data_IF_845596721387
#
_entry.id   IF_845596721387
#
_cell.length_a   1.000
_cell.length_b   1.000
_cell.length_c   1.000
_cell.angle_alpha   90.00
_cell.angle_beta   90.00
_cell.angle_gamma   90.00
#
_symmetry.space_group_name_H-M   'P 1'
#
loop_
_entity.id
_entity.type
_entity.pdbx_description
1 polymer ?
#
# COMPACT_ATOMS: atom_id res chain seq x y z
N UNK A 1 15.61 -15.50 -33.00
CA UNK A 1 15.71 -16.12 -34.46
C UNK A 1 16.50 -15.33 -35.62
N UNK A 2 17.19 -16.08 -36.15
CA UNK A 2 17.17 -15.27 -37.54
C UNK A 2 17.20 -16.42 -38.95
N UNK A 3 16.78 -16.38 -39.76
CA UNK A 3 16.23 -17.13 -40.81
C UNK A 3 16.66 -16.46 -42.62
N UNK A 4 16.76 -17.58 -43.14
CA UNK A 4 17.39 -16.96 -44.45
C UNK A 4 16.17 -17.72 -45.62
N UNK A 5 15.39 -17.07 -46.52
CA UNK A 5 14.77 -18.18 -47.31
C UNK A 5 15.52 -19.09 -48.09
N UNK A 6 16.96 -18.54 -48.42
CA UNK A 6 17.79 -19.83 -49.32
C UNK A 6 18.14 -20.52 -48.18
N UNK A 7 17.56 -22.06 -47.95
CA UNK A 7 18.25 -23.17 -47.42
C UNK A 7 19.17 -23.38 -47.46
N UNK A 8 20.24 -23.61 -48.58
CA UNK A 8 21.09 -23.79 -49.05
C UNK A 8 22.50 -22.89 -48.65
N UNK A 9 22.02 -21.53 -48.06
CA UNK A 9 23.56 -20.33 -47.21
C UNK A 9 23.34 -20.47 -46.34
N UNK A 10 24.84 -20.38 -45.55
CA UNK A 10 25.32 -20.78 -44.47
C UNK A 10 25.07 -19.12 -43.73
N UNK A 11 24.23 -19.13 -41.97
CA UNK A 11 24.32 -17.56 -41.71
C UNK A 11 25.55 -17.35 -40.70
N UNK A 12 26.03 -16.08 -40.47
CA UNK A 12 27.24 -15.90 -39.42
C UNK A 12 26.18 -14.69 -39.08
N UNK A 13 26.93 -14.20 -37.89
CA UNK A 13 26.54 -12.94 -36.85
C UNK A 13 27.31 -12.82 -36.09
N UNK A 14 27.04 -11.37 -36.14
CA UNK A 14 28.08 -10.45 -34.37
C UNK A 14 26.84 -9.96 -33.92
N UNK A 15 27.04 -9.82 -32.49
CA UNK A 15 26.73 -8.81 -31.26
C UNK A 15 27.54 -7.68 -31.00
N UNK A 16 28.18 -7.53 -31.47
CA UNK A 16 28.87 -5.98 -30.96
C UNK A 16 28.69 -4.83 -32.33
N UNK A 17 27.58 -5.11 -32.93
CA UNK A 17 27.86 -4.19 -34.18
C UNK A 17 28.35 -4.30 -35.49
N UNK A 18 29.82 -4.95 -35.42
CA UNK A 18 30.50 -4.96 -36.29
C UNK A 18 29.53 -5.77 -37.55
N UNK A 19 29.53 -5.61 -39.13
CA UNK A 19 29.37 -5.82 -40.19
C UNK A 19 30.04 -7.41 -39.74
N UNK A 20 29.18 -8.89 -39.98
CA UNK A 20 29.87 -9.98 -40.29
C UNK A 20 30.29 -10.17 -41.43
N UNK A 21 31.21 -11.14 -41.46
CA UNK A 21 31.88 -12.05 -42.49
C UNK A 21 31.74 -13.78 -42.24
N UNK A 22 32.18 -14.16 -43.24
CA UNK A 22 32.08 -15.41 -43.38
C UNK A 22 33.13 -16.33 -42.27
N UNK A 23 34.33 -15.53 -41.61
CA UNK A 23 34.93 -15.83 -40.50
C UNK A 23 33.84 -15.56 -39.15
N UNK A 24 32.86 -14.58 -38.95
CA UNK A 24 32.02 -14.59 -37.64
C UNK A 24 31.39 -15.79 -36.86
N UNK A 25 30.81 -15.28 -36.17
CA UNK A 25 29.97 -16.88 -35.48
C UNK A 25 28.86 -17.07 -36.57
N UNK A 26 28.61 -18.34 -36.46
CA UNK A 26 27.67 -19.30 -37.79
C UNK A 26 26.75 -19.49 -36.72
N UNK A 27 25.87 -18.65 -37.19
CA UNK A 27 24.32 -18.94 -36.76
C UNK A 27 23.64 -20.51 -36.75
N UNK A 28 23.41 -20.78 -35.15
CA UNK A 28 23.31 -22.41 -35.14
C UNK A 28 21.89 -22.33 -34.50
N UNK A 29 21.02 -21.49 -33.81
CA UNK A 29 20.12 -21.38 -32.92
C UNK A 29 19.98 -20.11 -32.47
N UNK A 30 18.84 -19.94 -31.82
CA UNK A 30 18.31 -18.73 -30.96
C UNK A 30 19.31 -18.39 -30.36
N UNK A 31 19.98 -16.75 -30.27
CA UNK A 31 20.80 -15.76 -29.44
C UNK A 31 19.54 -15.68 -28.28
N UNK A 32 20.48 -15.70 -27.13
CA UNK A 32 19.83 -14.98 -25.79
C UNK A 32 20.91 -13.91 -25.90
N UNK A 33 19.31 -12.56 -25.81
CA UNK A 33 19.72 -11.36 -25.41
C UNK A 33 19.48 -11.04 -24.37
N UNK A 34 20.45 -10.85 -23.32
CA UNK A 34 20.46 -10.15 -21.55
C UNK A 34 20.81 -8.72 -21.35
N UNK A 35 21.13 -7.96 -22.68
CA UNK A 35 21.45 -6.58 -22.43
C UNK A 35 21.04 -5.78 -24.05
N UNK A 36 21.49 -4.70 -24.21
CA UNK A 36 20.97 -4.09 -25.04
C UNK A 36 21.85 -3.85 -26.26
N UNK A 37 21.49 -4.94 -27.30
CA UNK A 37 22.85 -4.78 -28.03
C UNK A 37 21.87 -4.69 -29.97
N UNK A 38 23.23 -4.73 -30.58
CA UNK A 38 22.64 -4.97 -31.95
C UNK A 38 23.16 -5.91 -33.00
N UNK A 39 22.29 -6.87 -33.05
CA UNK A 39 22.77 -7.77 -33.85
C UNK A 39 22.57 -7.91 -35.27
N UNK A 40 23.85 -8.18 -36.16
CA UNK A 40 23.81 -7.96 -37.67
C UNK A 40 24.34 -9.28 -38.29
N UNK A 41 23.61 -9.99 -39.07
CA UNK A 41 23.59 -11.23 -39.79
C UNK A 41 23.88 -10.90 -41.15
N UNK A 42 24.96 -12.21 -42.02
CA UNK A 42 24.85 -12.47 -43.22
C UNK A 42 24.97 -13.37 -43.51
N UNK A 43 23.57 -13.47 -44.45
CA UNK A 43 23.46 -14.81 -45.05
C UNK A 43 24.60 -15.03 -46.50
N UNK A 44 25.24 -16.01 -46.65
CA UNK A 44 26.18 -16.17 -47.59
C UNK A 44 26.14 -17.54 -48.35
N UNK A 45 26.27 -17.36 -49.25
CA UNK A 45 25.90 -18.90 -50.64
C UNK A 45 27.31 -18.75 -51.40
N UNK A 46 27.68 -19.74 -51.64
CA UNK A 46 28.80 -20.02 -52.67
C UNK A 46 28.32 -21.07 -53.43
N UNK A 47 28.51 -20.55 -54.82
CA UNK A 47 27.67 -21.80 -56.21
C UNK A 47 29.11 -21.20 -56.64
N UNK A 48 29.83 -22.51 -56.99
CA UNK A 48 30.91 -22.18 -57.64
C UNK A 48 31.88 -21.44 -57.60
N UNK A 49 32.25 -20.21 -58.42
CA UNK A 49 33.24 -19.19 -58.09
C UNK A 49 32.36 -17.78 -57.99
N UNK A 50 30.96 -18.11 -57.59
CA UNK A 50 30.24 -16.95 -57.52
C UNK A 50 29.63 -17.01 -56.15
N UNK A 51 30.05 -15.23 -55.35
CA UNK A 51 29.47 -16.08 -53.64
C UNK A 51 27.96 -14.58 -53.77
N UNK A 52 27.37 -14.81 -53.02
CA UNK A 52 26.39 -14.32 -52.76
C UNK A 52 26.02 -13.90 -51.50
N UNK A 53 25.77 -12.04 -50.84
CA UNK A 53 25.72 -12.31 -49.76
C UNK A 53 24.36 -11.07 -49.60
N UNK A 54 23.27 -11.50 -48.58
CA UNK A 54 22.39 -11.06 -48.11
C UNK A 54 22.68 -10.04 -46.45
N UNK A 55 22.46 -9.44 -45.97
CA UNK A 55 22.67 -8.57 -44.63
C UNK A 55 21.35 -8.32 -44.06
N UNK A 56 21.32 -8.25 -42.85
CA UNK A 56 20.29 -7.63 -41.95
C UNK A 56 20.84 -7.41 -40.52
N UNK A 57 19.94 -6.51 -39.81
CA UNK A 57 20.17 -6.24 -38.79
C UNK A 57 19.19 -6.02 -37.55
N UNK A 58 19.41 -6.23 -36.42
CA UNK A 58 18.15 -5.77 -35.66
C UNK A 58 18.74 -5.41 -34.48
N UNK A 59 18.36 -4.46 -33.42
CA UNK A 59 18.61 -4.02 -32.33
C UNK A 59 17.30 -4.13 -30.76
N UNK A 60 17.87 -4.82 -30.67
CA UNK A 60 17.37 -5.09 -29.19
C UNK A 60 17.46 -4.56 -28.20
N UNK A 61 16.50 -3.68 -27.47
CA UNK A 61 16.91 -2.89 -26.27
C UNK A 61 16.08 -3.43 -24.97
N UNK A 62 17.31 -3.73 -24.22
CA UNK A 62 16.73 -4.35 -22.69
C UNK A 62 16.15 -2.94 -22.33
N UNK A 63 15.07 -2.96 -21.69
CA UNK A 63 14.79 -2.01 -20.75
C UNK A 63 14.55 -2.59 -19.09
N UNK A 64 15.60 -2.17 -18.19
CA UNK A 64 15.57 -2.79 -17.08
C UNK A 64 14.68 -1.76 -16.52
N UNK A 65 13.24 -1.51 -16.11
CA UNK A 65 12.48 -0.64 -15.61
C UNK A 65 12.58 -1.12 -14.40
N UNK A 66 12.56 -0.25 -12.72
CA UNK A 66 12.40 -1.02 -11.52
C UNK A 66 11.13 -0.66 -11.43
N UNK A 67 10.63 -1.92 -10.87
CA UNK A 67 9.50 -1.51 -10.56
C UNK A 67 8.81 -0.64 -9.55
N UNK A 68 7.92 0.48 -9.34
CA UNK A 68 7.51 1.10 -8.24
C UNK A 68 7.11 0.38 -7.21
N UNK A 69 7.81 0.93 -5.77
CA UNK A 69 7.26 0.33 -4.61
C UNK A 69 5.76 -0.26 -4.54
N UNK A 70 5.49 -0.38 -3.44
CA UNK A 70 3.77 -0.71 -3.04
C UNK A 70 3.55 -1.32 -1.68
N UNK A 71 3.11 -0.26 -1.14
CA UNK A 71 2.46 -0.45 0.28
C UNK A 71 1.86 -1.46 0.74
N UNK A 72 1.55 -2.55 1.37
CA UNK A 72 0.34 -3.55 1.81
C UNK A 72 -0.61 -2.82 2.37
N UNK A 73 -0.62 -1.73 3.35
CA UNK A 73 -1.39 -0.89 3.88
C UNK A 73 -1.62 0.21 2.82
N UNK A 74 -2.61 0.57 2.22
CA UNK A 74 -3.16 1.44 1.21
C UNK A 74 -3.09 2.75 2.07
N UNK A 75 -3.14 4.06 2.06
CA UNK A 75 -3.28 5.30 2.50
C UNK A 75 -4.94 5.31 2.33
N UNK A 76 -5.11 6.55 3.77
CA UNK A 76 -6.11 6.20 4.31
C UNK A 76 -6.40 6.56 6.06
N UNK A 77 -7.87 7.13 6.43
CA UNK A 77 -8.10 6.82 7.84
C UNK A 77 -8.43 6.02 8.41
N UNK A 78 -7.45 5.70 9.42
CA UNK A 78 -6.94 4.74 10.70
C UNK A 78 -7.60 5.28 12.17
N UNK A 79 -7.71 4.05 13.04
CA UNK A 79 -8.41 4.54 14.41
C UNK A 79 -7.02 4.05 15.57
N UNK A 80 -6.31 3.33 15.02
CA UNK A 80 -5.29 2.57 15.76
C UNK A 80 -3.84 2.65 14.49
N UNK A 81 -2.71 2.49 15.89
CA UNK A 81 -1.76 2.37 14.85
C UNK A 81 -1.20 1.20 14.12
N UNK A 82 -0.83 1.52 12.74
CA UNK A 82 -0.59 0.43 12.13
C UNK A 82 0.92 0.16 11.46
N UNK A 83 1.51 -0.93 11.14
CA UNK A 83 2.30 -1.14 11.01
C UNK A 83 2.40 -0.87 9.29
N UNK A 84 3.35 -0.05 8.11
CA UNK A 84 2.94 -0.25 6.98
C UNK A 84 4.31 -1.17 6.15
N UNK A 85 4.37 -2.50 5.76
CA UNK A 85 5.23 -3.14 5.10
C UNK A 85 5.35 -2.52 3.67
N UNK A 86 6.56 -2.29 3.13
CA UNK A 86 6.80 -1.72 1.68
C UNK A 86 7.23 -2.89 0.96
N UNK A 87 7.18 -3.44 -0.24
CA UNK A 87 7.39 -4.23 -1.22
C UNK A 87 8.15 -3.44 -2.71
N UNK A 88 8.58 -4.50 -3.11
CA UNK A 88 9.16 -3.80 -5.13
C UNK A 88 8.81 -5.30 -5.65
N UNK A 89 8.69 -5.60 -6.69
CA UNK A 89 8.34 -6.92 -7.49
C UNK A 89 9.79 -7.08 -8.27
N UNK A 90 10.37 -5.47 -8.46
CA UNK A 90 12.30 -5.71 -8.99
C UNK A 90 12.95 -6.59 -7.40
N UNK A 91 13.71 -7.55 -8.44
CA UNK A 91 14.82 -8.17 -6.79
C UNK A 91 15.55 -7.26 -6.95
N UNK A 92 16.79 -7.30 -5.71
CA UNK A 92 18.05 -7.05 -5.42
C UNK A 92 17.63 -5.15 -5.78
N UNK A 93 17.17 -4.69 -5.06
CA UNK A 93 16.88 -3.45 -4.94
C UNK A 93 16.61 -2.89 -3.99
N UNK A 94 17.60 -1.82 -3.26
CA UNK A 94 17.39 -0.95 -2.22
C UNK A 94 15.99 -0.10 -2.66
N UNK A 95 14.70 -0.53 -1.44
CA UNK A 95 14.15 0.73 -1.01
C UNK A 95 14.32 1.66 -0.27
N UNK A 96 14.21 3.36 -0.50
CA UNK A 96 14.37 4.07 0.44
C UNK A 96 12.85 4.65 0.49
N UNK A 97 12.75 5.72 1.75
CA UNK A 97 11.57 5.97 2.42
C UNK A 97 11.52 7.58 2.76
N UNK A 98 10.48 8.23 3.19
CA UNK A 98 10.54 9.17 4.12
C UNK A 98 8.84 9.12 4.49
N UNK A 99 8.99 9.35 6.15
CA UNK A 99 7.45 9.34 6.98
C UNK A 99 6.98 11.58 6.63
N UNK A 100 8.12 11.90 6.49
CA UNK A 100 7.27 13.56 6.19
C UNK A 100 7.56 14.52 5.04
N UNK A 101 6.63 13.51 3.86
CA UNK A 101 6.51 13.64 2.70
C UNK A 101 7.40 14.03 2.06
N UNK A 102 9.10 14.51 2.30
CA UNK A 102 10.04 14.86 1.67
C UNK A 102 10.24 13.84 0.56
N UNK A 103 11.44 14.08 -0.34
CA UNK A 103 11.76 13.62 -1.55
C UNK A 103 12.66 12.29 -0.85
N UNK A 104 12.34 11.34 -1.20
CA UNK A 104 13.19 9.78 -0.93
C UNK A 104 14.42 9.40 -1.40
N UNK A 105 14.60 9.74 -2.59
CA UNK A 105 16.11 10.38 -3.35
C UNK A 105 17.23 11.25 -2.76
N UNK A 106 16.82 12.36 -1.82
CA UNK A 106 17.22 12.94 -1.09
C UNK A 106 17.78 12.70 0.06
N UNK A 107 16.45 12.55 0.97
CA UNK A 107 16.80 11.90 2.41
C UNK A 107 16.10 10.83 2.77
N UNK A 108 15.79 9.67 1.73
CA UNK A 108 15.17 8.85 1.94
C UNK A 108 16.22 7.75 3.39
N UNK A 109 15.95 7.02 4.13
CA UNK A 109 15.93 6.13 4.94
C UNK A 109 15.96 4.63 4.03
N UNK A 110 16.95 3.89 4.53
CA UNK A 110 17.01 2.54 3.52
C UNK A 110 15.95 2.09 4.60
N UNK A 111 15.04 1.07 3.89
CA UNK A 111 13.85 0.21 4.53
C UNK A 111 14.27 -1.51 4.35
N UNK A 112 14.22 -1.87 6.03
CA UNK A 112 14.67 -2.80 6.53
C UNK A 112 13.65 -3.90 6.98
N UNK A 113 12.63 -2.44 7.69
CA UNK A 113 11.31 -3.74 8.34
C UNK A 113 10.35 -2.72 8.36
N UNK A 114 9.13 -3.04 8.31
CA UNK A 114 7.70 -2.35 8.78
C UNK A 114 8.13 -1.15 9.18
N UNK A 115 7.35 -0.12 8.70
CA UNK A 115 7.04 1.26 9.10
C UNK A 115 6.00 1.04 10.60
N UNK A 116 6.38 1.38 11.47
CA UNK A 116 5.41 2.05 12.43
C UNK A 116 4.76 3.85 12.27
N UNK A 117 3.12 3.53 12.41
CA UNK A 117 2.68 4.94 11.78
C UNK A 117 1.50 4.92 12.60
N UNK A 118 1.74 5.79 13.85
CA UNK A 118 0.56 6.43 15.35
C UNK A 118 0.19 7.85 15.05
N UNK A 119 0.26 8.38 14.14
CA UNK A 119 -0.03 9.78 13.45
C UNK A 119 -0.16 10.15 12.12
N UNK A 120 -0.76 11.02 11.93
CA UNK A 120 -0.91 11.72 10.42
C UNK A 120 0.53 11.81 9.91
N UNK A 121 0.70 11.32 8.62
CA UNK A 121 1.90 10.54 8.13
C UNK A 121 1.66 10.32 6.42
N UNK A 122 2.64 11.27 5.55
CA UNK A 122 2.70 10.66 4.96
C UNK A 122 4.27 9.80 4.26
N UNK A 123 4.00 8.89 3.60
CA UNK A 123 4.87 8.21 3.49
C UNK A 123 5.14 7.88 2.27
N UNK A 124 6.42 8.29 1.69
CA UNK A 124 6.79 8.48 0.14
C UNK A 124 7.81 7.24 -0.04
N UNK A 125 8.04 6.34 -1.12
CA UNK A 125 8.80 5.60 -1.56
C UNK A 125 9.21 5.11 -2.88
N UNK A 126 10.66 4.74 -2.89
CA UNK A 126 11.19 4.52 -4.25
C UNK A 126 12.14 3.54 -4.01
N UNK A 127 12.50 3.04 -5.20
CA UNK A 127 13.28 1.79 -5.42
C UNK A 127 14.60 2.31 -6.34
N UNK A 128 16.05 2.14 -5.60
CA UNK A 128 16.96 1.88 -6.17
C UNK A 128 17.58 0.82 -6.88
N UNK A 129 18.12 0.35 -8.39
CA UNK A 129 19.36 -0.63 -8.63
C UNK A 129 20.38 0.12 -9.50
N UNK A 130 21.37 -0.19 -8.83
CA UNK A 130 22.69 0.51 -9.40
C UNK A 130 22.47 2.23 -9.34
N UNK A 131 22.64 2.76 -11.01
CA UNK A 131 22.24 4.12 -10.85
C UNK A 131 20.58 4.31 -11.16
N UNK A 132 19.97 3.48 -11.34
CA UNK A 132 18.65 3.59 -11.90
C UNK A 132 17.48 3.56 -11.10
N UNK A 133 16.30 4.22 -10.71
CA UNK A 133 15.37 4.77 -9.66
C UNK A 133 14.00 4.50 -10.45
N UNK A 134 13.17 3.77 -9.73
CA UNK A 134 12.20 3.54 -10.07
C UNK A 134 10.86 4.85 -10.37
N UNK A 135 10.08 4.47 -10.87
CA UNK A 135 8.79 5.46 -10.02
C UNK A 135 8.60 5.70 -8.35
N UNK A 136 7.62 6.95 -8.05
CA UNK A 136 7.48 7.37 -6.66
C UNK A 136 6.39 6.37 -6.06
N UNK A 137 5.92 5.85 -4.98
CA UNK A 137 4.94 5.19 -4.20
C UNK A 137 4.79 6.35 -3.35
N UNK A 138 3.65 6.68 -3.01
CA UNK A 138 3.41 7.75 -2.48
C UNK A 138 1.72 7.27 -1.38
N UNK A 139 1.83 7.82 0.13
CA UNK A 139 0.19 7.35 0.98
C UNK A 139 0.44 8.30 1.86
N UNK A 140 -1.06 8.47 2.16
CA UNK A 140 -1.06 9.27 3.39
C UNK A 140 -1.37 8.59 4.38
N UNK A 141 -1.76 8.48 5.21
CA UNK A 141 -1.90 8.10 6.18
C UNK A 141 -2.90 8.94 7.70
N UNK A 142 -3.48 9.04 7.79
CA UNK A 142 -4.90 10.14 8.62
C UNK A 142 -5.08 9.09 10.38
N UNK A 143 -5.19 9.66 11.07
CA UNK A 143 -5.56 9.07 12.55
C UNK A 143 -6.83 9.90 13.24
N UNK A 144 -7.63 9.25 13.11
CA UNK A 144 -9.13 9.71 13.77
C UNK A 144 -9.41 9.33 15.13
N UNK A 145 -10.21 8.97 16.25
CA UNK A 145 -10.86 8.53 17.11
C UNK A 145 -11.98 8.29 16.55
N UNK A 146 -12.14 6.83 16.76
CA UNK A 146 -13.29 6.33 16.23
C UNK A 146 -14.34 7.10 17.16
N UNK A 147 -15.43 6.92 16.68
CA UNK A 147 -17.23 7.38 17.39
C UNK A 147 -17.28 6.44 18.78
N UNK A 148 -17.72 6.57 20.01
CA UNK A 148 -18.42 6.18 20.78
C UNK A 148 -19.62 5.01 19.95
N UNK A 149 -19.46 3.80 20.76
CA UNK A 149 -20.41 2.92 21.26
C UNK A 149 -20.94 3.18 22.35
N UNK A 150 -22.33 2.57 22.17
CA UNK A 150 -23.05 2.48 23.57
C UNK A 150 -23.65 1.14 23.64
N UNK A 151 -23.25 0.16 24.47
CA UNK A 151 -23.33 -0.80 25.17
C UNK A 151 -24.52 -1.12 26.19
N UNK A 152 -25.76 -1.76 26.14
CA UNK A 152 -26.47 -1.23 27.41
C UNK A 152 -26.63 -2.92 27.78
N UNK A 153 -26.06 -2.73 28.89
CA UNK A 153 -26.57 -4.49 29.38
C UNK A 153 -27.74 -4.28 30.06
N UNK A 154 -28.90 -4.81 29.76
CA UNK A 154 -30.50 -4.82 30.54
C UNK A 154 -30.80 -6.70 30.44
N UNK A 155 -31.01 -6.95 31.76
CA UNK A 155 -31.29 -8.26 31.97
C UNK A 155 -33.11 -8.76 31.54
N UNK A 156 -33.31 -7.44 30.69
CA UNK A 156 -34.33 -7.70 30.31
C UNK A 156 -34.96 -6.67 28.63
N UNK A 157 -35.52 -7.46 27.98
CA UNK A 157 -36.06 -7.13 26.29
C UNK A 157 -35.51 -5.51 26.26
N UNK A 158 -34.70 -5.88 24.71
CA UNK A 158 -34.44 -5.42 23.70
C UNK A 158 -35.90 -5.26 22.99
N UNK A 159 -36.24 -3.68 22.53
CA UNK A 159 -36.64 -3.40 21.17
C UNK A 159 -36.40 -3.16 20.00
N UNK A 160 -35.74 -4.27 19.32
CA UNK A 160 -35.54 -3.55 17.96
C UNK A 160 -36.12 -2.85 17.04
N UNK A 161 -37.00 -2.58 17.46
CA UNK A 161 -38.09 -1.78 16.39
C UNK A 161 -38.21 -0.39 16.76
N UNK A 162 -37.81 -0.02 17.89
CA UNK A 162 -37.76 1.22 17.73
C UNK A 162 -36.64 2.37 18.38
N UNK A 163 -35.71 1.45 18.52
CA UNK A 163 -34.09 2.14 19.02
C UNK A 163 -34.75 2.68 20.17
N UNK A 164 -35.53 2.41 21.44
CA UNK A 164 -35.79 2.50 22.71
C UNK A 164 -35.42 1.46 23.74
N UNK A 165 -34.49 1.81 24.72
CA UNK A 165 -34.70 0.59 25.72
C UNK A 165 -35.54 1.26 26.61
N UNK A 166 -36.59 0.08 26.74
CA UNK A 166 -37.17 -0.17 28.06
C UNK A 166 -36.60 -0.46 29.36
N UNK A 167 -36.62 -0.19 30.74
CA UNK A 167 -35.94 -0.87 31.40
C UNK A 167 -36.55 -0.20 32.79
N UNK A 168 -37.12 -1.53 33.61
CA UNK A 168 -37.71 -1.02 35.21
C UNK A 168 -36.60 -0.86 36.39
N UNK A 169 -35.02 -1.23 36.16
CA UNK A 169 -34.59 -0.58 37.15
C UNK A 169 -33.25 -0.49 36.86
N UNK A 170 -32.00 0.10 37.76
CA UNK A 170 -30.90 0.74 37.25
C UNK A 170 -30.15 -0.02 36.31
N UNK A 171 -29.58 0.44 35.17
CA UNK A 171 -29.28 -0.24 34.01
C UNK A 171 -27.40 0.10 33.80
N UNK A 172 -26.88 -0.63 33.61
CA UNK A 172 -25.27 -0.38 33.17
C UNK A 172 -25.50 -0.02 31.59
N UNK A 173 -24.10 1.20 31.25
CA UNK A 173 -24.56 1.46 30.17
C UNK A 173 -22.91 1.85 29.92
N UNK A 174 -22.64 1.01 29.38
CA UNK A 174 -21.14 1.05 28.25
C UNK A 174 -20.28 1.79 27.40
N UNK A 175 -19.73 2.78 28.02
CA UNK A 175 -19.72 3.60 26.34
C UNK A 175 -17.88 3.32 25.76
N UNK A 176 -17.70 3.16 24.75
CA UNK A 176 -16.55 2.46 24.17
C UNK A 176 -15.99 2.69 22.68
N UNK A 177 -15.10 3.08 22.48
CA UNK A 177 -14.10 3.87 21.66
C UNK A 177 -13.48 2.04 20.83
N UNK A 178 -13.51 2.40 19.61
CA UNK A 178 -12.52 1.50 18.96
C UNK A 178 -11.52 1.55 19.02
N UNK A 179 -10.93 2.76 19.01
CA UNK A 179 -9.83 3.35 19.46
C UNK A 179 -9.13 3.17 20.36
N UNK A 180 -8.19 2.01 20.73
CA UNK A 180 -8.07 1.71 21.84
C UNK A 180 -6.73 3.00 22.61
N UNK A 181 -6.91 2.70 24.14
CA UNK A 181 -6.35 3.93 24.66
C UNK A 181 -6.33 5.15 24.54
N UNK A 182 -7.83 5.55 24.17
CA UNK A 182 -8.84 7.05 24.17
C UNK A 182 -9.15 7.08 25.42
N UNK A 183 -9.33 8.37 26.11
CA UNK A 183 -10.01 8.76 26.86
C UNK A 183 -11.56 9.52 26.37
N UNK A 184 -12.29 8.47 27.09
CA UNK A 184 -14.03 8.94 26.83
C UNK A 184 -14.55 10.47 27.33
N UNK A 185 -15.04 11.40 26.93
CA UNK A 185 -16.06 12.31 27.73
C UNK A 185 -17.53 11.75 27.36
N UNK A 186 -18.24 11.95 28.37
CA UNK A 186 -19.64 11.86 28.39
C UNK A 186 -20.26 12.71 29.25
N UNK A 187 -21.15 13.62 28.82
CA UNK A 187 -22.41 13.66 29.79
C UNK A 187 -23.72 13.25 29.78
N UNK A 188 -24.63 13.63 30.79
CA UNK A 188 -25.81 12.86 31.10
C UNK A 188 -26.83 13.86 31.39
N UNK A 189 -27.42 13.90 30.44
CA UNK A 189 -29.21 14.87 30.66
C UNK A 189 -28.79 16.46 30.59
N UNK A 190 -27.29 16.56 29.56
CA UNK A 190 -26.58 17.99 29.66
C UNK A 190 -25.88 18.62 30.99
N UNK A 191 -25.38 17.58 31.63
CA UNK A 191 -24.41 17.95 32.72
C UNK A 191 -23.32 18.58 31.97
N UNK A 192 -22.00 18.82 32.93
CA UNK A 192 -20.91 18.99 32.63
C UNK A 192 -20.15 17.71 32.05
N UNK A 193 -19.10 17.90 31.12
CA UNK A 193 -18.40 16.76 30.72
C UNK A 193 -17.73 15.65 31.74
N UNK A 194 -17.92 14.64 31.99
CA UNK A 194 -16.64 13.54 32.61
C UNK A 194 -16.29 12.68 31.89
N UNK A 195 -15.33 12.49 32.20
CA UNK A 195 -14.21 11.67 31.32
C UNK A 195 -13.71 10.40 32.07
N UNK A 196 -13.12 9.68 31.53
CA UNK A 196 -12.69 8.64 32.06
C UNK A 196 -11.85 7.50 30.87
N UNK A 197 -11.17 6.36 31.49
CA UNK A 197 -10.32 5.34 30.31
C UNK A 197 -11.48 5.01 29.44
N UNK A 198 -11.34 4.52 27.95
CA UNK A 198 -11.87 3.71 27.19
C UNK A 198 -11.81 2.11 27.72
N UNK A 199 -13.06 1.52 27.99
CA UNK A 199 -14.13 1.41 27.91
C UNK A 199 -14.61 2.59 29.19
N UNK A 200 -15.81 3.12 29.21
CA UNK A 200 -16.33 3.85 30.50
C UNK A 200 -17.67 3.25 30.95
N UNK A 201 -17.89 2.65 31.79
CA UNK A 201 -19.54 2.12 32.22
C UNK A 201 -19.67 3.16 33.49
N UNK A 202 -21.00 3.23 33.28
CA UNK A 202 -22.20 4.12 34.22
C UNK A 202 -23.60 3.53 34.49
N UNK A 203 -24.21 3.96 35.80
CA UNK A 203 -25.54 3.44 35.89
C UNK A 203 -26.39 4.24 35.61
N UNK A 204 -27.46 3.92 34.77
CA UNK A 204 -28.26 4.78 34.54
C UNK A 204 -29.91 4.41 35.45
N UNK A 205 -30.68 5.22 36.28
CA UNK A 205 -31.93 4.86 36.71
C UNK A 205 -33.22 5.36 36.55
N UNK A 206 -33.31 6.86 35.54
CA UNK A 206 -34.10 7.03 34.99
C UNK A 206 -33.76 7.71 33.77
N UNK A 207 -35.14 7.70 32.51
CA UNK A 207 -34.64 8.76 31.18
C UNK A 207 -33.76 9.22 31.61
N UNK A 208 -33.09 8.93 30.50
CA UNK A 208 -31.54 9.92 29.91
C UNK A 208 -31.56 9.74 28.86
N UNK A 209 -30.11 11.45 28.00
CA UNK A 209 -30.14 11.01 27.21
C UNK A 209 -28.33 11.08 27.54
N UNK A 210 -27.41 11.02 27.14
CA UNK A 210 -26.18 10.42 26.68
C UNK A 210 -25.67 11.05 25.63
N UNK A 211 -24.71 11.92 25.86
CA UNK A 211 -23.54 12.78 24.88
C UNK A 211 -22.40 12.07 25.13
N UNK A 212 -21.43 11.83 24.23
CA UNK A 212 -20.05 11.18 24.11
C UNK A 212 -19.08 11.31 23.70
N UNK A 213 -18.30 12.03 23.70
CA UNK A 213 -17.13 11.64 22.07
C UNK A 213 -15.77 11.44 22.79
N UNK A 214 -14.62 10.69 22.07
CA UNK A 214 -13.60 10.24 22.65
C UNK A 214 -12.42 10.75 21.96
N UNK A 215 -11.40 10.83 22.36
CA UNK A 215 -9.94 11.68 22.16
C UNK A 215 -8.75 10.83 22.61
N UNK A 216 -7.61 11.23 21.28
CA UNK A 216 -6.67 10.48 21.75
C UNK A 216 -5.13 11.43 21.46
N UNK A 217 -4.48 11.44 22.18
CA UNK A 217 -3.09 12.58 21.62
C UNK A 217 -2.51 11.92 19.79
N UNK A 218 -2.57 13.43 19.55
CA UNK A 218 -2.06 13.15 18.03
C UNK A 218 -2.87 12.75 16.83
N UNK A 219 -4.63 12.42 17.58
CA UNK A 219 -5.75 12.09 16.54
C UNK A 219 -6.87 12.59 16.38
N UNK A 220 -6.96 13.23 15.17
CA UNK A 220 -8.60 14.08 15.26
C UNK A 220 -9.44 13.58 16.04
N UNK A 221 -10.44 14.44 16.87
CA UNK A 221 -11.03 13.87 17.96
C UNK A 221 -12.42 13.31 17.05
N UNK A 222 -13.18 12.04 17.64
CA UNK A 222 -14.79 11.74 17.62
C UNK A 222 -15.66 12.83 17.14
N UNK A 223 -16.54 12.89 16.55
CA UNK A 223 -17.57 13.43 16.84
C UNK A 223 -18.03 12.88 18.37
N UNK A 224 -19.44 14.00 18.35
CA UNK A 224 -20.25 13.60 19.64
C UNK A 224 -21.35 12.86 19.30
N UNK A 225 -21.76 11.84 19.79
CA UNK A 225 -22.59 10.70 19.69
C UNK A 225 -23.81 10.84 21.04
N UNK A 226 -25.16 10.95 20.29
CA UNK A 226 -25.98 11.22 21.53
C UNK A 226 -26.89 9.46 21.61
N UNK A 227 -26.95 9.49 22.59
CA UNK A 227 -28.21 8.23 22.97
C UNK A 227 -29.10 8.71 23.98
N UNK A 228 -30.14 8.15 23.61
CA UNK A 228 -31.42 8.29 24.71
C UNK A 228 -32.12 6.99 24.96
N UNK A 229 -32.16 7.19 26.17
CA UNK A 229 -32.75 5.91 27.10
C UNK A 229 -33.73 6.58 28.02
N UNK A 230 -34.85 5.63 27.57
CA UNK A 230 -36.37 5.81 28.24
C UNK A 230 -36.75 4.67 29.20
N UNK A 231 -37.19 4.97 30.16
CA UNK A 231 -37.32 4.10 31.62
C UNK A 231 -39.18 3.97 31.39
N UNK A 232 -39.28 2.75 31.22
CA UNK A 232 -40.59 2.15 31.19
C UNK A 232 -41.66 2.88 32.28
N UNK A 233 -42.46 3.25 31.68
CA UNK A 233 -43.68 4.02 32.96
C UNK A 233 -44.38 2.63 33.43
N UNK A 234 -44.59 2.95 34.68
CA UNK A 234 -45.15 2.28 35.66
C UNK A 234 -47.05 2.36 35.60
#
# INVERSE_FOLDING_TARGET
TISCNDNTATIYYTTNGENPTSGSTQYQGPIQVTETKTIKAVAIKVSGDNTSEERAQATYTILNTISTPTFEKAGGTYYNTLTVPISCLTGEVTIKYTTDGSNPKDNGLAYSQPIEVSQNTTIRAIAQKDDSWSGEAVAEYHFHVANPAFDVTTENDFDYVTNYFEYNSEIDVTIKSETINSTIYYSVNGSEFNSGNNPVSIKISESSTIEAYAVKDNYEQSEVILNALEKAGV
#
